data_IF_109057143478
#
_entry.id   IF_109057143478
#
_cell.length_a   1.000
_cell.length_b   1.000
_cell.length_c   1.000
_cell.angle_alpha   90.00
_cell.angle_beta   90.00
_cell.angle_gamma   90.00
#
_symmetry.space_group_name_H-M   'P 1'
#
loop_
_entity.id
_entity.type
_entity.pdbx_description
1 polymer ?
#
# COMPACT_ATOMS: atom_id res chain seq x y z
N UNK A 1 8.69 28.40 -7.04
CA UNK A 1 9.43 27.83 -6.55
C UNK A 1 8.77 26.38 -6.29
N UNK A 2 8.93 25.34 -7.33
CA UNK A 2 8.87 24.25 -6.77
C UNK A 2 8.99 23.50 -5.81
N UNK A 3 8.24 23.08 -4.98
CA UNK A 3 8.78 22.33 -4.07
C UNK A 3 8.76 21.04 -4.20
N UNK A 4 9.96 20.36 -4.66
CA UNK A 4 10.57 19.05 -5.00
C UNK A 4 10.24 18.37 -3.87
N UNK A 5 9.06 18.30 -3.45
CA UNK A 5 8.98 16.73 -2.22
C UNK A 5 9.66 15.51 -2.77
N UNK A 6 10.40 15.42 -2.32
CA UNK A 6 11.34 13.83 -2.51
C UNK A 6 10.55 12.78 -2.81
N UNK A 7 9.54 12.84 -3.21
CA UNK A 7 8.94 11.57 -3.15
C UNK A 7 9.46 10.12 -3.11
N UNK A 8 9.06 9.48 -1.95
CA UNK A 8 9.61 8.30 -1.60
C UNK A 8 9.29 7.05 -2.74
N UNK A 9 10.34 6.77 -3.50
CA UNK A 9 10.20 5.82 -4.15
C UNK A 9 9.13 4.98 -3.68
N UNK A 10 8.06 4.48 -4.81
CA UNK A 10 6.87 3.52 -4.49
C UNK A 10 7.50 2.28 -3.76
N UNK A 11 8.17 1.75 -4.39
CA UNK A 11 9.08 0.05 -4.09
C UNK A 11 8.85 0.41 -2.94
N UNK A 12 9.74 1.84 -2.21
CA UNK A 12 10.58 1.81 -0.92
C UNK A 12 9.46 1.72 -0.23
N UNK A 13 8.21 2.67 0.18
CA UNK A 13 6.96 2.28 0.26
C UNK A 13 6.18 1.20 0.48
N UNK A 14 6.05 0.04 -0.84
CA UNK A 14 5.86 -0.89 -0.28
C UNK A 14 6.59 -1.90 -0.04
N UNK A 15 7.98 -1.87 -0.16
CA UNK A 15 8.49 -3.02 0.98
C UNK A 15 8.07 -2.14 2.48
N UNK A 16 7.94 -1.36 3.14
CA UNK A 16 8.12 -0.94 4.39
C UNK A 16 6.52 -0.98 4.87
N UNK A 17 5.17 -1.01 3.71
CA UNK A 17 4.01 -1.03 4.12
C UNK A 17 3.89 -2.42 4.68
N UNK A 18 4.57 -3.62 3.23
CA UNK A 18 4.57 -4.97 3.12
C UNK A 18 5.30 -5.59 4.54
N UNK A 19 6.39 -4.99 5.15
CA UNK A 19 7.17 -5.22 6.43
C UNK A 19 6.56 -5.19 7.88
N UNK A 20 5.28 -3.91 7.61
CA UNK A 20 4.67 -3.74 8.79
C UNK A 20 3.08 -3.92 8.88
N UNK A 21 2.40 -4.55 8.20
CA UNK A 21 1.07 -4.70 8.15
C UNK A 21 1.29 -5.90 7.86
N UNK A 22 0.17 -6.54 8.38
CA UNK A 22 -0.30 -8.40 7.84
C UNK A 22 -1.40 -7.97 6.83
N UNK A 23 -0.41 -7.69 5.38
CA UNK A 23 -0.58 -7.39 4.01
C UNK A 23 0.38 -7.74 3.00
N UNK A 24 -0.01 -7.99 1.81
CA UNK A 24 1.04 -8.59 0.57
C UNK A 24 0.30 -7.88 -0.45
N UNK A 25 1.61 -8.06 -1.24
CA UNK A 25 1.56 -7.07 -2.88
C UNK A 25 1.37 -8.11 -3.92
N UNK A 26 0.05 -8.10 -4.75
CA UNK A 26 -0.01 -8.61 -5.94
C UNK A 26 0.00 -7.92 -6.75
N UNK A 27 0.57 -8.60 -8.32
CA UNK A 27 0.82 -7.90 -8.97
C UNK A 27 0.14 -8.05 -10.43
N UNK A 28 -0.99 -7.24 -11.14
CA UNK A 28 -1.65 -6.88 -12.09
C UNK A 28 -1.07 -5.65 -13.11
N UNK A 29 -1.10 -6.11 -14.33
CA UNK A 29 -0.47 -5.86 -15.41
C UNK A 29 0.79 -4.57 -14.83
N UNK A 30 1.65 -5.34 -14.52
CA UNK A 30 2.90 -4.41 -13.56
C UNK A 30 2.71 -3.22 -13.07
N UNK A 31 1.32 -3.45 -12.18
CA UNK A 31 1.12 -2.56 -10.98
C UNK A 31 1.02 -3.16 -9.58
N UNK A 32 1.69 -2.56 -8.92
CA UNK A 32 1.34 -3.27 -7.30
C UNK A 32 -0.24 -3.18 -6.82
N UNK A 33 -0.68 -4.35 -6.45
CA UNK A 33 -2.28 -4.12 -5.75
C UNK A 33 -1.72 -4.44 -4.35
N UNK A 34 -2.60 -3.72 -3.59
CA UNK A 34 -2.69 -4.22 -1.83
C UNK A 34 -3.28 -4.90 -1.41
N UNK A 35 -3.17 -6.26 -0.75
CA UNK A 35 -3.76 -7.69 -0.57
C UNK A 35 -3.95 -7.60 1.30
N UNK A 36 -5.08 -7.43 1.15
CA UNK A 36 -5.27 -7.11 3.10
C UNK A 36 -5.94 -8.15 3.33
N UNK A 37 -6.11 -8.88 4.79
CA UNK A 37 -7.12 -9.38 5.53
C UNK A 37 -8.33 -9.03 5.84
N UNK A 38 -8.13 -7.94 6.44
CA UNK A 38 -8.88 -6.93 7.17
C UNK A 38 -9.34 -5.64 7.00
N UNK A 39 -10.48 -4.79 6.82
CA UNK A 39 -10.85 -3.62 6.58
C UNK A 39 -10.00 -2.73 7.59
N UNK A 40 -9.86 -3.56 8.67
CA UNK A 40 -8.66 -2.65 10.01
C UNK A 40 -7.13 -2.36 9.43
N UNK A 41 -7.15 -3.28 8.83
CA UNK A 41 -5.87 -3.18 8.20
C UNK A 41 -5.60 -2.27 7.24
N UNK A 42 -6.15 -2.13 6.17
CA UNK A 42 -6.75 -0.85 4.98
C UNK A 42 -6.62 0.21 5.75
N UNK A 43 -7.48 0.61 6.78
CA UNK A 43 -7.48 1.73 7.30
C UNK A 43 -6.16 2.50 7.86
N UNK A 44 -5.50 1.20 8.62
CA UNK A 44 -4.57 1.89 9.52
C UNK A 44 -3.24 1.78 8.20
N UNK A 45 -3.05 1.45 7.28
CA UNK A 45 -2.35 1.37 6.37
C UNK A 45 -2.27 2.49 5.62
N UNK A 46 -3.55 2.75 5.45
CA UNK A 46 -3.91 4.25 4.50
C UNK A 46 -3.83 5.35 4.93
N UNK A 47 -3.52 5.60 6.70
CA UNK A 47 -3.49 6.47 7.58
C UNK A 47 -1.58 6.36 7.65
N UNK A 48 -0.88 5.25 7.68
CA UNK A 48 0.20 4.96 7.93
C UNK A 48 1.02 5.70 6.50
N UNK A 49 0.74 5.08 5.46
CA UNK A 49 0.89 6.12 4.31
C UNK A 49 1.19 7.25 3.76
N UNK A 50 0.02 8.14 4.11
CA UNK A 50 -0.67 9.33 4.29
C UNK A 50 0.44 10.17 5.29
N UNK A 51 0.51 9.95 6.56
CA UNK A 51 1.32 10.45 7.58
C UNK A 51 2.77 10.75 7.78
N UNK A 52 3.15 9.40 7.19
CA UNK A 52 4.61 8.86 6.77
C UNK A 52 4.95 9.52 5.28
N UNK A 53 4.90 9.36 4.23
CA UNK A 53 5.03 9.91 3.50
C UNK A 53 4.40 10.63 2.33
N UNK A 54 3.30 11.17 3.47
CA UNK A 54 2.75 12.35 2.34
C UNK A 54 1.62 12.07 1.48
N UNK A 55 1.74 10.69 0.80
CA UNK A 55 1.00 10.75 -0.01
C UNK A 55 -0.26 10.08 0.15
N UNK A 56 -1.47 9.56 -1.07
CA UNK A 56 -2.35 8.49 -1.02
C UNK A 56 -2.30 7.05 -0.99
N UNK A 57 -2.64 6.36 -0.55
CA UNK A 57 -2.98 4.41 -0.62
C UNK A 57 -2.54 4.41 -2.41
N UNK A 58 -3.32 5.11 -3.22
CA UNK A 58 -3.54 4.72 -4.02
C UNK A 58 -2.38 5.06 -5.32
N UNK A 59 -1.97 6.53 -4.85
CA UNK A 59 -0.49 6.67 -5.50
C UNK A 59 0.50 5.70 -5.54
N UNK A 60 0.70 4.84 -4.55
CA UNK A 60 1.84 3.77 -4.40
C UNK A 60 0.81 2.45 -4.96
N UNK A 61 -0.88 1.90 -4.87
CA UNK A 61 -0.81 0.82 -5.00
C UNK A 61 -2.27 1.07 -6.51
N UNK A 62 -1.77 -0.01 -7.44
CA UNK A 62 -2.82 0.15 -8.09
C UNK A 62 -4.42 0.48 -7.61
N UNK A 63 -4.74 -0.80 -6.60
CA UNK A 63 -5.88 -0.58 -5.94
C UNK A 63 -5.59 -1.59 -4.35
N UNK A 64 -6.67 -1.76 -3.76
CA UNK A 64 -7.05 -2.95 -2.59
C UNK A 64 -7.72 -3.52 -2.44
N UNK A 65 -7.33 -4.66 -2.21
CA UNK A 65 -8.15 -6.09 -2.66
C UNK A 65 -8.66 -7.08 -1.14
N UNK A 66 -9.21 -7.09 -0.83
CA UNK A 66 -9.46 -8.48 0.37
C UNK A 66 -8.91 -9.60 -0.07
N UNK A 67 -8.07 -10.31 0.80
CA UNK A 67 -7.64 -11.80 0.71
C UNK A 67 -9.16 -12.96 0.90
N UNK A 68 -8.92 -13.75 -0.38
CA UNK A 68 -9.93 -14.73 -0.67
C UNK A 68 -9.18 -15.75 0.30
N UNK A 69 -10.77 -15.67 1.54
CA UNK A 69 -10.56 -17.36 2.06
C UNK A 69 -9.99 -18.52 1.74
N UNK A 70 -8.82 -19.23 2.05
CA UNK A 70 -8.37 -20.25 1.07
C UNK A 70 -9.56 -21.42 1.48
N UNK A 71 -10.02 -21.67 0.51
CA UNK A 71 -11.11 -22.97 0.54
C UNK A 71 -9.98 -24.51 0.76
N UNK A 72 -11.06 -25.21 1.99
CA UNK A 72 -10.20 -25.82 2.65
C UNK A 72 -10.52 -27.49 1.46
#
# INVERSE_FOLDING_TARGET
MGDIHKVAEPDHIIKDVVGKFPCRVLWSEGRPCLEYQREEDVALITEYVRITYNVELLDVFFTAVESLPVEP
#
